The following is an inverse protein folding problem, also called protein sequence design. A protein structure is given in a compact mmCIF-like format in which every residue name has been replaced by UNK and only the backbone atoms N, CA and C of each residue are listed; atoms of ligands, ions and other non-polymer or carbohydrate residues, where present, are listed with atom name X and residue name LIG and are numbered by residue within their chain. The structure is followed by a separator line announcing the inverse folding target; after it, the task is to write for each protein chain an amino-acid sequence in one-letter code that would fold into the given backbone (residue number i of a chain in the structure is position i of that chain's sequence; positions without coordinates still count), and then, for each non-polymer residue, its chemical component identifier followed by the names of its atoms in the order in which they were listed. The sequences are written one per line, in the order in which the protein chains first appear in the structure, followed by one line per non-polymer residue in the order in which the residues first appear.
data_IF_430675352188
#
_entry.id   IF_430675352188
#
_cell.length_a   1.000
_cell.length_b   1.000
_cell.length_c   1.000
_cell.angle_alpha   90.00
_cell.angle_beta   90.00
_cell.angle_gamma   90.00
#
_symmetry.space_group_name_H-M   'P 1'
#
loop_
_entity.id
_entity.type
_entity.pdbx_description
1 polymer ?
#
# COMPACT_ATOMS: atom_id res chain seq x y z
N UNK A 1 6.44 -37.59 -37.50
CA UNK A 1 5.20 -36.86 -37.01
C UNK A 1 5.77 -36.91 -35.29
N UNK A 2 6.31 -37.53 -34.42
CA UNK A 2 6.66 -37.47 -33.29
C UNK A 2 7.97 -36.38 -33.00
N UNK A 3 8.45 -36.00 -33.50
CA UNK A 3 10.08 -35.00 -33.29
C UNK A 3 9.43 -33.61 -33.74
N UNK A 4 7.94 -32.85 -33.77
CA UNK A 4 7.58 -31.74 -33.73
C UNK A 4 7.04 -31.34 -32.78
N UNK A 5 6.24 -32.56 -31.99
CA UNK A 5 5.35 -32.29 -30.50
C UNK A 5 6.67 -32.07 -29.53
N UNK A 6 7.95 -32.58 -29.36
CA UNK A 6 8.57 -32.24 -28.42
C UNK A 6 9.43 -30.94 -28.27
N UNK A 7 9.31 -30.34 -29.63
CA UNK A 7 9.64 -28.87 -29.78
C UNK A 7 9.24 -27.74 -28.86
N UNK A 8 7.63 -28.16 -29.22
CA UNK A 8 6.73 -27.36 -28.75
C UNK A 8 6.53 -26.97 -27.05
N UNK A 9 6.72 -28.39 -26.71
CA UNK A 9 6.89 -28.75 -25.40
C UNK A 9 7.47 -27.65 -24.64
N UNK A 10 9.04 -27.74 -25.11
CA UNK A 10 10.18 -27.47 -24.54
C UNK A 10 10.31 -25.93 -24.94
N UNK A 11 9.49 -25.00 -25.42
CA UNK A 11 9.32 -23.88 -26.04
C UNK A 11 8.50 -23.47 -25.08
N UNK A 12 7.67 -24.01 -24.81
CA UNK A 12 6.62 -23.48 -23.63
C UNK A 12 7.02 -23.78 -22.27
N UNK A 13 8.11 -24.44 -21.92
CA UNK A 13 8.84 -24.25 -20.67
C UNK A 13 9.86 -23.29 -20.11
N UNK A 14 10.56 -22.55 -21.54
CA UNK A 14 10.90 -21.38 -21.33
C UNK A 14 10.57 -19.86 -20.96
N UNK A 15 8.87 -20.08 -21.79
CA UNK A 15 8.42 -19.15 -21.37
C UNK A 15 7.96 -18.31 -20.02
N UNK A 16 8.11 -19.80 -19.25
CA UNK A 16 7.43 -19.59 -17.58
C UNK A 16 8.59 -19.35 -16.82
N UNK A 17 9.98 -18.97 -17.09
CA UNK A 17 10.78 -18.75 -16.65
C UNK A 17 11.32 -17.47 -16.45
N UNK A 18 11.03 -16.55 -17.56
CA UNK A 18 11.69 -14.89 -17.49
C UNK A 18 10.16 -13.83 -16.87
N UNK A 19 9.29 -14.14 -16.12
CA UNK A 19 8.25 -13.63 -15.27
C UNK A 19 8.53 -12.36 -14.70
N UNK A 20 9.58 -12.31 -13.48
CA UNK A 20 9.89 -11.75 -12.39
C UNK A 20 10.87 -10.60 -13.23
N UNK A 21 11.61 -10.62 -13.89
CA UNK A 21 12.02 -9.55 -14.45
C UNK A 21 11.14 -8.48 -15.46
N UNK A 22 10.70 -8.80 -15.94
CA UNK A 22 10.04 -7.90 -16.54
C UNK A 22 9.24 -6.68 -16.23
N UNK A 23 8.84 -6.27 -15.21
CA UNK A 23 8.34 -5.02 -14.38
C UNK A 23 10.24 -3.98 -14.76
N UNK A 24 10.63 -4.75 -14.72
CA UNK A 24 11.73 -3.83 -14.16
C UNK A 24 12.52 -3.52 -16.15
N UNK A 25 12.45 -4.39 -17.20
CA UNK A 25 12.99 -4.47 -18.34
C UNK A 25 11.80 -3.60 -18.88
N UNK A 26 10.63 -3.52 -18.50
CA UNK A 26 9.91 -2.62 -19.21
C UNK A 26 10.20 -1.01 -18.75
N UNK A 27 11.22 -0.94 -17.72
CA UNK A 27 11.21 0.46 -16.97
C UNK A 27 12.35 0.85 -17.98
N UNK A 28 13.51 -0.39 -18.61
CA UNK A 28 14.33 -0.61 -19.06
C UNK A 28 15.75 0.48 -18.78
N UNK A 29 15.90 1.13 -17.45
CA UNK A 29 16.87 1.78 -16.69
C UNK A 29 17.27 1.25 -15.79
N UNK A 30 18.69 1.16 -15.51
CA UNK A 30 19.50 0.56 -14.47
C UNK A 30 20.07 2.22 -14.10
N UNK A 31 20.71 2.57 -12.66
CA UNK A 31 20.78 3.28 -12.07
C UNK A 31 22.05 2.99 -11.33
N UNK A 32 22.66 4.39 -10.83
CA UNK A 32 23.60 4.03 -9.71
C UNK A 32 22.71 4.26 -8.53
N UNK A 33 23.39 3.02 -7.24
CA UNK A 33 22.97 3.38 -5.95
C UNK A 33 23.05 4.57 -5.04
N UNK A 34 23.57 5.35 -5.40
CA UNK A 34 23.92 6.87 -5.13
C UNK A 34 23.01 8.43 -6.19
N UNK A 35 22.59 7.40 -7.40
CA UNK A 35 21.61 8.55 -8.08
C UNK A 35 20.25 8.50 -8.28
N UNK A 36 19.60 9.12 -7.05
CA UNK A 36 18.90 9.45 -6.51
C UNK A 36 17.56 9.89 -7.69
N UNK A 37 18.29 10.82 -8.50
CA UNK A 37 17.10 10.99 -9.66
C UNK A 37 16.95 10.25 -10.56
N UNK A 38 17.78 9.16 -10.61
CA UNK A 38 17.55 8.09 -11.73
C UNK A 38 16.57 7.02 -10.82
N UNK A 39 16.88 6.97 -9.58
CA UNK A 39 16.25 5.59 -8.55
C UNK A 39 14.45 6.33 -8.42
N UNK A 40 14.40 7.33 -8.03
CA UNK A 40 13.64 8.19 -8.43
C UNK A 40 12.41 7.86 -9.69
N UNK A 41 13.22 7.67 -10.53
CA UNK A 41 12.41 7.97 -12.41
C UNK A 41 11.72 6.08 -12.41
N UNK A 42 12.96 4.96 -11.60
CA UNK A 42 12.50 3.97 -11.36
C UNK A 42 11.28 3.15 -10.84
N UNK A 43 12.19 3.84 -9.64
CA UNK A 43 10.62 4.15 -8.61
C UNK A 43 9.50 4.01 -8.89
N UNK A 44 9.21 4.87 -9.60
CA UNK A 44 7.98 6.01 -10.00
C UNK A 44 7.15 5.30 -10.97
N UNK A 45 8.03 4.61 -11.99
CA UNK A 45 7.41 3.92 -12.99
C UNK A 45 7.34 2.45 -12.89
N UNK A 46 7.97 2.02 -11.83
CA UNK A 46 7.38 0.80 -10.91
C UNK A 46 6.05 0.71 -10.52
N UNK A 47 6.17 2.16 -9.57
CA UNK A 47 4.78 1.84 -8.93
C UNK A 47 3.71 1.89 -9.83
N UNK A 48 3.60 2.95 -10.74
CA UNK A 48 2.70 3.54 -11.52
C UNK A 48 2.00 2.03 -11.99
N UNK A 49 3.32 1.17 -12.99
CA UNK A 49 2.78 -0.07 -13.48
C UNK A 49 2.23 -1.04 -12.63
N UNK A 50 3.05 -1.22 -11.46
CA UNK A 50 2.07 -1.95 -10.23
C UNK A 50 0.79 -1.89 -9.88
N UNK A 51 0.45 0.12 -9.92
CA UNK A 51 -0.62 0.79 -9.93
C UNK A 51 -1.96 0.08 -11.03
N UNK A 52 -1.80 0.36 -11.97
CA UNK A 52 -2.80 -0.18 -13.45
C UNK A 52 -2.75 -1.84 -13.54
N UNK A 53 -1.76 -2.77 -13.16
CA UNK A 53 -1.44 -3.99 -13.64
C UNK A 53 -1.03 -4.80 -12.38
N UNK A 54 -0.74 -4.68 -11.14
CA UNK A 54 -0.31 -5.37 -10.29
C UNK A 54 0.85 -6.56 -10.75
N UNK A 55 1.09 -7.20 -10.08
CA UNK A 55 2.15 -8.36 -10.55
C UNK A 55 2.08 -9.64 -10.68
N UNK A 56 0.92 -10.52 -11.03
CA UNK A 56 0.11 -11.39 -10.68
C UNK A 56 1.51 -12.55 -10.64
N UNK A 57 2.23 -12.78 -11.22
CA UNK A 57 3.35 -13.72 -10.96
C UNK A 57 4.07 -13.95 -9.85
N UNK A 58 4.17 -12.43 -9.30
CA UNK A 58 5.10 -12.46 -7.91
C UNK A 58 3.62 -12.28 -6.83
N UNK A 59 2.60 -12.74 -7.27
CA UNK A 59 0.80 -12.15 -6.34
C UNK A 59 0.66 -11.49 -5.87
N UNK A 60 1.22 -9.92 -6.44
CA UNK A 60 1.02 -8.66 -6.22
C UNK A 60 -0.16 -8.35 -7.44
N UNK A 61 -1.15 -7.98 -5.96
CA UNK A 61 -3.12 -7.64 -7.10
C UNK A 61 -2.28 -6.28 -7.65
N UNK A 62 -3.51 -5.68 -8.29
CA UNK A 62 -3.79 -4.67 -8.61
C UNK A 62 -3.62 -3.48 -7.77
N UNK A 63 -3.17 -2.37 -7.83
CA UNK A 63 -3.65 -1.64 -6.78
C UNK A 63 -4.04 -0.48 -6.96
N UNK A 64 -4.62 -0.20 -8.06
CA UNK A 64 -6.23 0.70 -8.35
C UNK A 64 -7.12 0.18 -9.15
N UNK A 65 -7.98 -0.01 -9.04
CA UNK A 65 -8.99 -0.29 -7.70
C UNK A 65 -7.71 -1.30 -7.06
N UNK A 66 -7.95 -0.56 -5.59
CA UNK A 66 -7.39 -2.37 -4.70
C UNK A 66 -8.69 -2.86 -4.44
N UNK A 67 -8.70 -3.94 -4.11
CA UNK A 67 -10.13 -4.81 -3.51
C UNK A 67 -9.88 -5.02 -2.26
N UNK A 68 -10.98 -4.56 -1.60
CA UNK A 68 -11.19 -4.58 0.20
C UNK A 68 -11.94 -5.54 0.61
N UNK A 69 -11.70 -6.91 0.97
CA UNK A 69 -12.88 -7.95 1.47
C UNK A 69 -12.38 -8.51 2.79
N UNK A 70 -13.28 -8.09 3.68
CA UNK A 70 -13.82 -8.64 5.18
C UNK A 70 -12.40 -8.09 6.00
N UNK A 71 -11.89 -7.08 5.89
CA UNK A 71 -11.12 -6.22 6.45
C UNK A 71 -11.50 -5.55 7.89
N UNK A 72 -11.13 -5.35 9.09
CA UNK A 72 -11.46 -5.39 10.12
C UNK A 72 -10.38 -4.35 10.75
N UNK A 73 -10.78 -3.24 11.27
CA UNK A 73 -9.56 -2.12 12.42
C UNK A 73 -10.74 -1.78 13.36
N UNK A 74 -10.00 -1.73 14.36
CA UNK A 74 -10.81 -1.02 16.04
C UNK A 74 -10.19 -0.01 15.72
N UNK A 75 -10.72 1.31 16.01
CA UNK A 75 -10.45 2.82 16.35
C UNK A 75 -10.60 2.91 17.72
N UNK A 76 -9.06 3.17 18.28
CA UNK A 76 -9.29 3.57 19.80
C UNK A 76 -9.96 2.58 20.42
N UNK A 77 -10.19 1.36 20.20
CA UNK A 77 -10.44 0.46 21.46
C UNK A 77 -12.05 0.84 21.75
N UNK A 78 -12.89 1.52 20.85
CA UNK A 78 -14.30 2.11 20.71
C UNK A 78 -14.76 1.38 19.67
N UNK A 79 -14.36 1.35 18.24
CA UNK A 79 -15.09 1.39 17.23
C UNK A 79 -14.54 0.16 16.77
N UNK A 80 -15.20 -0.87 16.20
CA UNK A 80 -15.44 -1.82 15.55
C UNK A 80 -15.76 -1.61 13.94
N UNK A 81 -14.88 -1.24 12.68
CA UNK A 81 -15.33 -1.58 11.67
C UNK A 81 -14.70 -2.21 10.53
N UNK A 82 -15.63 -2.87 10.26
CA UNK A 82 -15.15 -3.63 9.10
C UNK A 82 -16.08 -3.36 7.57
N UNK A 83 -14.43 -3.24 6.79
CA UNK A 83 -15.13 -3.71 5.08
C UNK A 83 -15.30 -5.01 4.78
N UNK A 84 -16.43 -5.15 4.59
CA UNK A 84 -17.47 -6.10 3.81
C UNK A 84 -16.57 -6.48 2.90
N UNK A 85 -17.62 -5.80 1.79
CA UNK A 85 -16.91 -5.48 0.04
C UNK A 85 -16.60 -3.66 0.27
N UNK A 86 -15.46 -3.67 -0.18
CA UNK A 86 -15.13 -2.13 -1.18
C UNK A 86 -13.88 -2.09 -2.04
N UNK A 87 -13.84 -1.20 -2.13
CA UNK A 87 -12.06 -0.81 -3.14
C UNK A 87 -11.56 0.15 -2.59
N UNK A 88 -10.55 0.52 -2.38
CA UNK A 88 -9.45 1.57 -3.11
C UNK A 88 -9.18 2.05 -4.03
N UNK A 89 -8.77 3.84 -4.07
CA UNK A 89 -8.80 4.26 -5.68
C UNK A 89 -8.48 5.25 -5.07
N UNK A 90 -6.71 5.64 -6.67
CA UNK A 90 -5.75 6.50 -6.13
C UNK A 90 -4.67 6.62 -5.91
N UNK A 91 -4.39 5.13 -6.10
CA UNK A 91 -2.76 4.79 -5.24
C UNK A 91 -2.04 4.75 -7.19
N UNK A 92 -2.91 4.99 -8.34
CA UNK A 92 -1.96 5.36 -9.56
C UNK A 92 -1.72 6.98 -9.72
N UNK A 93 -2.41 7.59 -8.70
CA UNK A 93 -2.33 9.00 -8.50
C UNK A 93 -1.22 9.51 -7.70
N UNK A 94 -0.73 8.16 -6.96
CA UNK A 94 0.64 8.46 -6.14
C UNK A 94 1.39 9.21 -6.94
N UNK A 95 2.52 9.83 -6.77
CA UNK A 95 3.71 10.60 -6.95
C UNK A 95 4.86 10.83 -6.25
N UNK A 96 5.79 10.10 -6.65
CA UNK A 96 7.21 10.25 -5.63
C UNK A 96 7.91 11.56 -6.10
N UNK A 97 7.80 12.68 -5.05
CA UNK A 97 8.21 14.12 -5.43
C UNK A 97 9.30 14.26 -4.59
N UNK A 98 9.49 13.50 -3.85
CA UNK A 98 11.03 12.89 -2.86
C UNK A 98 11.57 12.02 -2.92
N UNK A 99 13.55 11.71 -3.09
CA UNK A 99 13.53 10.42 -3.02
C UNK A 99 14.95 10.51 -2.77
N UNK A 100 15.57 10.09 -1.78
CA UNK A 100 16.89 9.61 -1.48
C UNK A 100 17.49 8.74 -0.41
N UNK A 101 18.37 8.17 -1.37
CA UNK A 101 19.28 7.04 -0.42
C UNK A 101 20.74 6.79 0.06
N UNK A 102 20.56 6.04 0.89
CA UNK A 102 22.38 6.20 1.48
C UNK A 102 22.45 4.57 2.03
N UNK A 103 23.04 3.89 1.07
CA UNK A 103 23.46 2.79 0.69
C UNK A 103 24.42 2.42 2.12
N UNK A 104 24.64 3.54 2.90
CA UNK A 104 25.76 3.22 4.19
C UNK A 104 25.34 2.85 5.52
N UNK A 105 23.58 3.57 5.24
CA UNK A 105 22.94 3.33 6.81
C UNK A 105 21.84 2.37 6.08
N UNK A 106 21.66 2.10 4.52
CA UNK A 106 20.93 1.26 4.29
C UNK A 106 19.09 1.99 4.20
N UNK A 107 19.62 3.27 4.16
CA UNK A 107 17.71 3.99 4.26
C UNK A 107 17.55 4.75 3.25
N UNK A 108 15.95 4.65 2.71
CA UNK A 108 15.39 5.49 1.83
C UNK A 108 14.89 5.89 2.55
N UNK A 109 15.04 7.37 2.07
CA UNK A 109 13.85 8.63 2.29
C UNK A 109 13.08 8.66 1.12
N UNK A 110 11.44 8.81 0.90
CA UNK A 110 10.36 8.62 -0.29
C UNK A 110 9.46 9.59 0.30
N UNK A 111 9.15 10.96 -0.69
CA UNK A 111 8.55 11.65 -0.15
C UNK A 111 7.02 11.48 -1.32
N UNK A 112 5.62 10.50 -0.74
CA UNK A 112 4.58 10.81 -1.99
C UNK A 112 3.85 11.74 -1.58
N UNK A 113 3.06 12.30 -2.93
CA UNK A 113 1.84 12.77 -2.57
C UNK A 113 0.55 11.84 -3.57
N UNK A 114 -0.36 11.95 -3.04
CA UNK A 114 -1.12 11.40 -3.42
C UNK A 114 -2.47 12.62 -3.68
N UNK A 115 -3.04 12.36 -5.30
CA UNK A 115 -4.39 13.63 -5.10
C UNK A 115 -4.90 12.58 -6.46
N UNK A 116 -6.37 12.29 -6.10
CA UNK A 116 -7.26 11.94 -5.44
C UNK A 116 -7.20 10.55 -4.80
N UNK A 117 -7.81 10.38 -3.25
CA UNK A 117 -7.53 8.91 -3.29
C UNK A 117 -9.37 8.90 -2.20
N UNK A 118 -9.90 7.64 -2.95
CA UNK A 118 -10.63 7.19 -2.19
C UNK A 118 -10.80 5.95 -1.54
N UNK A 119 -11.71 5.31 -0.85
CA UNK A 119 -12.17 4.25 -0.34
C UNK A 119 -13.91 4.05 -0.28
N UNK A 120 -14.33 3.35 -1.24
CA UNK A 120 -16.23 2.83 -0.88
C UNK A 120 -16.12 1.17 -0.81
N UNK A 121 -17.42 1.41 -0.38
CA UNK A 121 -17.64 -0.08 0.16
C UNK A 121 -19.01 -0.27 0.83
N UNK A 122 -19.01 -1.57 0.69
CA UNK A 122 -19.98 -2.39 2.09
C UNK A 122 -19.83 -2.11 3.34
N UNK A 123 -19.43 -1.20 4.61
CA UNK A 123 -19.34 -1.44 5.83
C UNK A 123 -19.94 -2.41 6.96
N UNK A 124 -19.38 -2.15 8.11
CA UNK A 124 -20.31 -3.08 9.25
C UNK A 124 -19.31 -1.98 10.51
N UNK A 125 -20.21 -1.22 11.19
CA UNK A 125 -19.73 -0.57 12.44
C UNK A 125 -20.25 -0.95 13.47
N UNK A 126 -19.78 -1.41 14.40
CA UNK A 126 -20.02 -1.58 16.08
C UNK A 126 -19.32 -1.05 16.98
N UNK A 127 -20.00 -0.05 18.09
CA UNK A 127 -19.44 0.13 19.21
C UNK A 127 -18.67 -1.38 19.76
N UNK A 128 -17.74 -0.94 20.49
CA UNK A 128 -16.84 -1.81 21.35
C UNK A 128 -17.56 -2.05 23.20
N UNK A 129 -17.69 -2.99 23.82
CA UNK A 129 -18.50 -2.68 25.22
C UNK A 129 -17.83 -1.71 25.88
N UNK A 130 -16.56 -1.32 25.66
CA UNK A 130 -16.01 0.60 25.99
C UNK A 130 -16.49 1.33 26.05
N UNK A 131 -16.89 1.63 24.75
CA UNK A 131 -17.57 2.85 24.03
C UNK A 131 -19.22 2.68 24.77
N UNK A 132 -19.89 1.55 24.25
CA UNK A 132 -21.27 1.49 25.02
C UNK A 132 -21.57 1.27 26.41
N UNK A 133 -20.65 1.19 27.28
CA UNK A 133 -20.46 1.43 28.70
C UNK A 133 -19.92 2.97 28.76
N UNK A 134 -19.61 3.80 28.08
CA UNK A 134 -19.19 5.30 27.91
C UNK A 134 -20.65 5.73 27.96
N UNK A 135 -21.49 5.62 27.00
CA UNK A 135 -22.71 6.23 26.59
C UNK A 135 -23.86 5.92 27.40
N UNK A 136 -23.41 4.96 28.56
CA UNK A 136 -24.83 4.50 29.36
C UNK A 136 -25.60 3.16 28.53
N UNK A 137 -24.61 2.03 28.25
CA UNK A 137 -25.32 0.84 27.19
C UNK A 137 -25.91 1.14 26.11
N UNK A 138 -26.06 2.53 25.81
CA UNK A 138 -26.92 2.68 24.33
C UNK A 138 -25.89 1.50 23.07
N UNK A 139 -26.45 1.14 22.00
CA UNK A 139 -26.13 0.54 20.88
C UNK A 139 -25.43 1.26 19.78
N UNK A 140 -24.22 1.77 19.53
CA UNK A 140 -23.95 2.40 18.02
C UNK A 140 -23.72 1.02 17.36
N UNK A 141 -24.55 1.29 16.13
CA UNK A 141 -24.26 -0.23 15.13
C UNK A 141 -24.48 0.08 13.72
N UNK A 142 -24.08 -0.09 12.39
CA UNK A 142 -24.47 0.18 11.32
C UNK A 142 -23.96 -0.95 10.45
N UNK A 143 -24.83 -1.12 9.04
CA UNK A 143 -24.27 -1.85 8.19
C UNK A 143 -25.08 -1.47 6.93
N UNK A 144 -24.00 -0.79 6.18
CA UNK A 144 -24.79 -0.12 4.25
C UNK A 144 -23.44 0.10 3.45
N UNK A 145 -23.96 1.24 2.81
CA UNK A 145 -23.20 1.71 1.76
C UNK A 145 -22.28 3.20 2.57
N UNK A 146 -20.87 3.20 2.51
CA UNK A 146 -19.86 4.20 2.97
C UNK A 146 -18.64 4.36 2.31
N UNK A 147 -18.17 5.64 2.57
CA UNK A 147 -16.85 5.74 1.76
C UNK A 147 -16.33 7.14 2.62
N UNK A 148 -15.04 7.04 1.69
CA UNK A 148 -14.12 8.30 2.60
C UNK A 148 -13.33 8.54 1.32
N UNK A 149 -13.37 10.06 1.16
CA UNK A 149 -12.46 10.53 -0.10
C UNK A 149 -11.81 11.89 0.52
N UNK A 150 -10.01 11.67 0.14
CA UNK A 150 -9.21 12.40 0.63
C UNK A 150 -8.68 13.42 -0.70
N UNK A 151 -8.71 14.43 -0.67
CA UNK A 151 -8.51 15.24 -1.46
C UNK A 151 -6.75 15.48 -2.20
N UNK A 152 -6.01 15.64 -1.17
CA UNK A 152 -4.65 15.10 -1.37
C UNK A 152 -3.82 14.65 -0.28
N UNK A 153 -3.20 13.66 -0.16
CA UNK A 153 -2.45 13.01 1.19
C UNK A 153 -0.92 13.22 0.73
N UNK A 154 0.07 13.99 1.77
CA UNK A 154 1.79 13.90 1.46
C UNK A 154 1.83 12.52 2.59
N UNK A 155 3.00 11.54 2.09
CA UNK A 155 3.56 10.52 2.70
C UNK A 155 4.69 11.05 3.04
N UNK A 156 5.85 11.27 4.04
CA UNK A 156 6.98 11.05 4.21
C UNK A 156 7.64 9.70 4.69
N UNK A 157 8.26 8.76 4.11
CA UNK A 157 8.41 7.37 4.58
C UNK A 157 10.00 7.43 4.32
N UNK A 158 10.47 6.83 5.73
CA UNK A 158 11.57 6.41 6.08
C UNK A 158 12.19 4.80 5.81
N UNK A 159 12.45 4.40 5.06
CA UNK A 159 12.84 2.84 4.67
C UNK A 159 13.49 2.41 5.11
N UNK A 160 14.11 1.32 6.01
CA UNK A 160 14.85 0.72 6.31
C UNK A 160 15.06 -0.65 5.23
N UNK A 161 16.21 -1.04 4.80
CA UNK A 161 16.55 -1.88 3.84
C UNK A 161 17.70 -2.80 4.19
N UNK A 162 17.64 -3.81 3.58
CA UNK A 162 18.89 -4.73 3.84
C UNK A 162 19.25 -5.13 2.36
N UNK A 163 20.36 -5.28 1.98
CA UNK A 163 20.87 -6.13 0.91
C UNK A 163 21.62 -7.59 1.58
N UNK A 164 20.89 -8.55 0.89
CA UNK A 164 20.92 -9.96 1.17
C UNK A 164 21.36 -10.81 -0.13
N UNK A 165 21.76 -11.93 -0.51
CA UNK A 165 21.98 -12.70 -0.69
C UNK A 165 21.21 -13.71 -0.79
N UNK A 166 19.84 -14.32 -2.04
CA UNK A 166 19.08 -14.91 -1.85
C UNK A 166 19.14 -16.30 -2.22
N UNK A 167 18.03 -17.72 -2.00
CA UNK A 167 18.42 -18.79 -2.64
C UNK A 167 18.88 -19.18 -3.85
N UNK A 168 18.36 -17.59 -4.70
CA UNK A 168 18.69 -17.94 -6.15
C UNK A 168 20.27 -17.55 -6.42
N UNK A 169 21.06 -17.25 -5.08
CA UNK A 169 22.55 -16.26 -5.25
C UNK A 169 22.70 -15.10 -5.84
N UNK A 170 21.77 -14.74 -6.27
CA UNK A 170 21.67 -13.49 -6.23
C UNK A 170 21.38 -11.99 -5.12
N UNK A 171 21.79 -11.00 -5.56
CA UNK A 171 21.40 -9.99 -4.57
C UNK A 171 20.17 -8.80 -4.27
N UNK A 172 19.03 -9.08 -3.46
CA UNK A 172 18.52 -8.17 -3.43
C UNK A 172 18.00 -7.37 -2.55
N UNK A 173 17.29 -6.33 -2.54
CA UNK A 173 16.89 -5.66 -1.27
C UNK A 173 15.20 -6.21 -0.73
N UNK A 174 15.54 -5.91 0.66
CA UNK A 174 14.51 -6.34 1.37
C UNK A 174 14.47 -4.78 2.47
N UNK A 175 12.98 -4.49 2.29
CA UNK A 175 12.35 -3.76 3.26
C UNK A 175 12.38 -4.14 4.68
N UNK A 176 12.65 -3.36 6.10
CA UNK A 176 12.62 -3.97 7.12
C UNK A 176 11.46 -2.95 7.88
N UNK A 177 10.09 -3.63 7.36
CA UNK A 177 9.18 -2.73 8.45
C UNK A 177 9.04 -2.25 9.81
N UNK A 178 10.07 -3.08 10.45
CA UNK A 178 10.00 -2.79 12.02
C UNK A 178 11.16 -1.48 12.22
N UNK A 179 12.16 -1.15 11.58
CA UNK A 179 12.89 -0.62 11.35
C UNK A 179 12.79 0.88 10.66
N UNK A 180 11.42 0.46 10.00
CA UNK A 180 10.45 2.07 8.87
C UNK A 180 9.93 2.78 9.67
N UNK A 181 10.07 4.12 9.51
CA UNK A 181 8.87 5.01 10.06
C UNK A 181 8.34 5.96 8.89
N UNK A 182 7.29 6.56 9.27
CA UNK A 182 6.50 7.27 8.46
C UNK A 182 5.98 8.15 9.06
N UNK A 183 5.65 9.39 8.33
CA UNK A 183 4.73 10.79 9.02
C UNK A 183 3.43 11.03 7.56
N UNK A 184 2.68 11.38 7.68
CA UNK A 184 1.86 12.02 7.18
C UNK A 184 1.13 13.35 7.15
N UNK A 185 0.34 14.08 6.12
CA UNK A 185 -0.20 15.32 6.16
C UNK A 185 -0.98 14.80 5.37
N UNK A 186 -2.67 15.37 5.57
CA UNK A 186 -3.83 15.58 4.84
C UNK A 186 -3.47 16.95 4.19
N UNK A 187 -3.22 17.51 2.94
CA UNK A 187 -3.16 18.63 2.71
C UNK A 187 -4.77 18.99 2.14
N UNK A 188 -5.32 18.56 1.67
CA UNK A 188 -7.09 18.82 1.41
C UNK A 188 -8.13 18.14 1.83
N UNK A 189 -9.37 18.67 2.42
CA UNK A 189 -10.52 17.82 3.27
C UNK A 189 -10.61 16.43 2.37
N UNK A 190 -11.09 15.93 3.66
CA UNK A 190 -11.86 14.58 3.38
C UNK A 190 -13.29 14.50 4.03
N UNK A 191 -13.61 13.94 2.99
CA UNK A 191 -15.34 13.51 2.97
C UNK A 191 -15.36 12.43 3.18
N UNK A 192 -16.45 12.30 3.79
CA UNK A 192 -17.34 11.02 4.42
C UNK A 192 -18.55 10.86 3.69
N UNK A 193 -19.15 9.78 3.71
CA UNK A 193 -20.31 9.53 2.93
C UNK A 193 -20.59 7.73 4.02
N UNK A 194 -22.46 7.82 4.13
CA UNK A 194 -22.45 6.94 4.35
C UNK A 194 -23.87 6.59 5.07
N UNK A 195 -24.44 5.89 5.03
CA UNK A 195 -26.13 5.44 4.97
C UNK A 195 -26.05 4.04 6.12
N UNK A 196 -27.35 3.79 6.67
CA UNK A 196 -27.70 3.01 7.55
C UNK A 196 -26.58 3.06 9.09
N UNK A 197 -26.65 4.12 9.70
CA UNK A 197 -25.83 4.24 11.41
C UNK A 197 -26.91 4.55 12.27
N UNK A 198 -26.87 3.93 13.28
CA UNK A 198 -28.04 3.90 14.42
C UNK A 198 -27.12 4.47 15.66
N UNK A 199 -28.05 4.85 16.47
CA UNK A 199 -27.67 4.93 17.95
C UNK A 199 -29.55 4.27 18.39
N UNK A 200 -29.08 3.32 18.59
CA UNK A 200 -30.35 2.40 19.49
C UNK A 200 -31.58 2.31 18.26
N UNK A 201 -32.63 2.79 17.69
CA UNK A 201 -33.50 2.80 17.04
C UNK A 201 -33.45 3.90 16.09
N UNK A 202 -32.94 5.11 16.22
CA UNK A 202 -32.09 6.24 15.42
C UNK A 202 -31.43 6.10 14.64
N UNK A 203 -31.96 6.17 12.92
CA UNK A 203 -31.45 7.03 12.07
C UNK A 203 -30.22 7.72 12.33
N UNK A 204 -28.65 8.24 12.27
CA UNK A 204 -28.26 9.25 12.61
C UNK A 204 -26.83 9.11 11.29
N UNK A 205 -27.29 8.50 10.42
CA UNK A 205 -26.70 8.39 9.22
C UNK A 205 -26.12 10.09 8.61
N UNK A 206 -26.99 11.22 8.31
CA UNK A 206 -26.71 12.62 7.98
C UNK A 206 -25.83 13.36 9.29
N UNK A 207 -26.46 12.87 10.32
CA UNK A 207 -25.91 13.86 11.27
C UNK A 207 -24.27 13.15 11.34
N UNK A 208 -23.78 11.69 11.69
CA UNK A 208 -22.52 11.19 11.42
C UNK A 208 -21.92 12.00 10.64
N UNK A 209 -22.09 12.10 9.40
CA UNK A 209 -22.00 12.30 8.31
C UNK A 209 -21.14 13.88 8.30
N UNK A 210 -22.40 14.63 8.45
CA UNK A 210 -22.04 15.54 8.74
C UNK A 210 -20.76 15.97 9.66
N UNK A 211 -21.25 15.35 10.96
CA UNK A 211 -20.20 15.74 12.10
C UNK A 211 -18.59 15.11 11.38
N UNK A 212 -18.68 13.98 10.94
CA UNK A 212 -17.14 13.96 10.19
C UNK A 212 -16.57 14.65 9.08
N UNK A 213 -17.58 15.48 7.91
CA UNK A 213 -17.18 16.22 7.24
C UNK A 213 -16.75 17.61 8.02
N UNK A 214 -17.53 18.10 8.83
CA UNK A 214 -17.29 18.68 9.60
C UNK A 214 -15.81 19.03 10.56
N UNK A 215 -15.51 17.77 10.96
CA UNK A 215 -14.62 17.79 11.35
C UNK A 215 -13.52 17.02 11.18
N UNK A 216 -13.05 17.14 10.01
CA UNK A 216 -12.21 16.00 9.30
C UNK A 216 -10.77 16.00 9.70
N UNK A 217 -10.75 17.09 9.78
CA UNK A 217 -8.92 17.25 10.60
C UNK A 217 -8.69 16.74 11.90
N UNK A 218 -9.43 16.81 11.90
CA UNK A 218 -9.51 16.22 13.77
C UNK A 218 -9.41 15.25 13.79
N UNK A 219 -10.48 14.38 13.30
CA UNK A 219 -10.58 12.77 12.55
C UNK A 219 -9.40 12.26 11.90
N UNK A 220 -8.71 12.92 10.75
CA UNK A 220 -7.68 12.90 10.85
C UNK A 220 -6.60 12.70 11.43
N UNK A 221 -6.13 13.71 12.23
CA UNK A 221 -4.95 13.67 13.53
C UNK A 221 -5.02 12.34 14.54
N UNK A 222 -6.52 12.05 14.79
CA UNK A 222 -6.64 11.49 15.83
C UNK A 222 -6.99 9.55 15.69
N UNK A 223 -7.22 9.74 14.07
CA UNK A 223 -7.79 8.30 13.77
C UNK A 223 -7.11 7.86 12.65
N UNK A 224 -6.34 9.18 12.12
CA UNK A 224 -5.40 8.59 10.79
C UNK A 224 -4.54 7.33 10.84
N UNK A 225 -3.98 7.83 11.55
CA UNK A 225 -2.55 6.73 11.92
C UNK A 225 -2.77 5.29 11.91
N UNK A 226 -3.64 4.96 12.26
CA UNK A 226 -4.01 3.24 12.94
C UNK A 226 -4.89 2.63 11.42
N UNK A 227 -5.33 3.39 10.50
CA UNK A 227 -5.90 3.05 9.10
C UNK A 227 -4.50 2.82 8.36
N UNK A 228 -4.09 3.96 8.16
CA UNK A 228 -2.38 4.43 7.32
C UNK A 228 -1.65 3.10 7.69
N UNK A 229 -1.04 2.56 9.09
CA UNK A 229 -0.72 1.41 9.70
C UNK A 229 -0.90 -0.11 9.24
N UNK A 230 -2.12 -0.24 8.29
CA UNK A 230 -3.08 -1.35 7.88
C UNK A 230 -2.45 -1.31 6.43
N UNK A 231 -2.54 0.01 5.60
CA UNK A 231 -2.12 0.55 4.43
C UNK A 231 -0.51 -0.02 4.15
N UNK A 232 0.03 0.75 5.12
CA UNK A 232 1.36 0.57 5.13
C UNK A 232 2.24 -1.13 5.35
N UNK A 233 1.22 -1.75 6.35
CA UNK A 233 1.46 -3.67 6.25
C UNK A 233 1.22 -4.25 4.87
N UNK A 234 0.10 -3.58 4.01
CA UNK A 234 0.27 -4.05 2.84
C UNK A 234 0.97 -3.82 2.09
N UNK A 235 1.44 -2.57 1.77
CA UNK A 235 2.34 -1.72 0.99
C UNK A 235 3.60 -2.85 1.65
N UNK A 236 4.75 -2.56 2.50
CA UNK A 236 5.70 -3.54 3.16
C UNK A 236 5.72 -4.73 2.29
N UNK A 237 4.40 -5.75 2.57
CA UNK A 237 4.33 -7.01 1.93
C UNK A 237 4.41 -7.40 0.50
N UNK A 238 4.16 -5.86 -0.28
CA UNK A 238 4.12 -5.95 -1.23
C UNK A 238 5.17 -5.59 -2.48
N UNK A 239 5.67 -4.82 -1.18
CA UNK A 239 7.27 -4.40 -1.81
C UNK A 239 8.39 -5.98 -1.53
N UNK A 240 8.47 -6.17 -1.04
CA UNK A 240 9.16 -7.45 -0.08
C UNK A 240 9.12 -8.42 -1.59
N UNK A 241 7.66 -8.58 -2.06
CA UNK A 241 7.48 -9.66 -2.90
C UNK A 241 7.87 -9.19 -3.97
N UNK A 242 8.01 -8.04 -4.29
CA UNK A 242 8.70 -7.65 -5.94
C UNK A 242 10.03 -7.61 -5.73
N UNK A 243 10.61 -6.99 -4.41
CA UNK A 243 12.34 -7.01 -4.23
C UNK A 243 12.89 -8.30 -4.07
N UNK A 244 12.40 -9.58 -3.30
CA UNK A 244 12.60 -10.84 -3.19
C UNK A 244 12.53 -11.69 -4.44
N UNK A 245 11.95 -10.78 -5.52
CA UNK A 245 12.09 -11.75 -7.06
C UNK A 245 12.58 -10.83 -7.81
N UNK A 246 13.06 -9.68 -7.80
CA UNK A 246 13.44 -8.77 -8.39
C UNK A 246 15.08 -8.61 -8.18
N UNK A 247 16.14 -9.12 -8.69
CA UNK A 247 17.78 -9.15 -8.52
C UNK A 247 17.87 -7.66 -8.27
N UNK A 248 19.02 -6.76 -7.37
CA UNK A 248 19.56 -5.59 -7.57
C UNK A 248 20.55 -5.28 -9.46
N UNK A 249 21.12 -6.64 -9.76
CA UNK A 249 21.34 -6.18 -10.91
C UNK A 249 21.08 -5.65 -12.21
N UNK A 250 19.73 -6.71 -11.95
CA UNK A 250 18.33 -5.71 -13.08
C UNK A 250 18.43 -4.48 -13.13
N UNK A 251 18.33 -3.26 -12.04
CA UNK A 251 18.13 -2.39 -12.06
C UNK A 251 19.00 -1.55 -11.37
N UNK A 252 20.65 -1.86 -10.84
CA UNK A 252 21.24 -1.26 -10.19
C UNK A 252 22.76 -1.69 -10.78
N UNK A 253 23.19 -0.61 -10.87
CA UNK A 253 25.01 -0.95 -11.88
C UNK A 253 25.62 -0.96 -11.15
N UNK A 254 25.90 -0.64 -9.78
CA UNK A 254 27.23 -0.78 -8.76
C UNK A 254 26.96 -2.25 -7.72
N UNK A 255 28.30 -2.76 -7.86
CA UNK A 255 28.46 -3.80 -7.32
C UNK A 255 28.05 -3.80 -5.41
N UNK A 256 26.82 -4.11 -4.89
CA UNK A 256 26.43 -4.02 -3.74
C UNK A 256 27.36 -5.43 -2.31
N UNK A 257 28.24 -6.09 -2.79
CA UNK A 257 28.06 -6.99 -2.21
C UNK A 257 29.00 -7.17 -1.10
N UNK A 258 29.63 -6.00 -0.92
CA UNK A 258 29.97 -5.20 0.88
C UNK A 258 28.93 -4.83 1.81
N UNK A 259 27.56 -4.41 0.91
CA UNK A 259 26.68 -4.03 1.83
C UNK A 259 26.27 -5.48 2.50
N UNK A 260 26.23 -6.64 2.12
CA UNK A 260 25.61 -7.56 2.23
C UNK A 260 25.60 -8.23 3.53
N UNK A 261 24.62 -7.78 4.45
CA UNK A 261 24.50 -8.08 5.99
C UNK A 261 24.69 -9.69 6.62
N UNK A 262 25.73 -10.18 7.08
CA UNK A 262 25.81 -11.79 7.58
C UNK A 262 24.35 -12.47 8.11
#
# INVERSE_FOLDING_TARGET
MWKFKVLLLTSAIFAICESSAYIVEKVNKKCSINDNDCLKDVYSAVLADLADNGAPAMNIPVLDPYSIKNKQIEVLGMIKATMIEGYGKGFKTCQLTGFSNNIQTQRVYAEMVCEPFAVEGNYKIEATPTLSALIGGIKVYGQGKGGLAIGKLKLNLELAYEVKKLDDGELHFLINPEDSTYTYEVLDKITFSGDSLFIGKQDISTVAVNIGNENWEFIAKSFGKPILDRVLEVFYVNCNKFLSKVPIKDWITDDLSSYVKG
#
